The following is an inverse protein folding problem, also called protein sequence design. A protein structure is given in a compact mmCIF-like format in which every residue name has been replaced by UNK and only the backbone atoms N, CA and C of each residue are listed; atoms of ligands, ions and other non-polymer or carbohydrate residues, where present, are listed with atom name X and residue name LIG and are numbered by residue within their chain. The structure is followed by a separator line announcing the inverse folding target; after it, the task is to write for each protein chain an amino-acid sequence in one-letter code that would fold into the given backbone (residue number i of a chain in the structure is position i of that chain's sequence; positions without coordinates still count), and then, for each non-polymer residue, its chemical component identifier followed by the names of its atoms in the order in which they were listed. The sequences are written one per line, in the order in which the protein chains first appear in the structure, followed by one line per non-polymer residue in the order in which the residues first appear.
data_IF_765632323178
#
_entry.id   IF_765632323178
#
_cell.length_a   1.000
_cell.length_b   1.000
_cell.length_c   1.000
_cell.angle_alpha   90.00
_cell.angle_beta   90.00
_cell.angle_gamma   90.00
#
_symmetry.space_group_name_H-M   'P 1'
#
loop_
_entity.id
_entity.type
_entity.pdbx_description
1 polymer ?
#
# COMPACT_ATOMS: atom_id res chain seq x y z
N UNK A 1 16.66 1.19 4.53
CA UNK A 1 16.35 0.93 5.23
C UNK A 1 15.20 -0.38 5.00
N UNK A 2 15.07 -1.32 5.66
CA UNK A 2 13.97 -1.84 5.06
C UNK A 2 12.52 -1.41 6.27
N UNK A 3 11.16 -1.72 5.62
CA UNK A 3 10.35 -1.20 6.68
C UNK A 3 10.12 -2.48 7.77
N UNK A 4 9.13 -2.37 8.33
CA UNK A 4 8.52 -3.21 9.52
C UNK A 4 7.75 -3.97 8.62
N UNK A 5 7.13 -3.53 7.45
CA UNK A 5 5.66 -4.06 6.80
C UNK A 5 6.57 -4.99 5.63
N UNK A 6 6.00 -6.32 5.62
CA UNK A 6 6.52 -7.04 4.95
C UNK A 6 5.58 -6.96 3.39
N UNK A 7 4.39 -6.71 3.09
CA UNK A 7 4.27 -5.64 2.17
C UNK A 7 4.73 -4.85 1.31
N UNK A 8 4.99 -3.76 2.11
CA UNK A 8 5.63 -2.61 1.46
C UNK A 8 7.42 -3.34 1.18
N UNK A 9 7.97 -3.82 1.83
CA UNK A 9 9.24 -4.68 1.47
C UNK A 9 8.85 -5.31 0.17
N UNK A 10 8.05 -6.14 0.33
CA UNK A 10 7.81 -6.72 -1.26
C UNK A 10 7.70 -5.77 -2.29
N UNK A 11 6.62 -5.13 -2.42
CA UNK A 11 6.66 -3.83 -3.07
C UNK A 11 8.07 -3.28 -3.62
N UNK A 12 8.37 -2.94 -2.66
CA UNK A 12 9.96 -1.90 -2.88
C UNK A 12 10.76 -2.90 -3.46
N UNK A 13 11.20 -4.17 -3.33
CA UNK A 13 11.90 -5.39 -3.78
C UNK A 13 11.67 -5.87 -5.01
N UNK A 14 10.23 -5.91 -5.54
CA UNK A 14 9.54 -6.00 -7.00
C UNK A 14 10.04 -4.60 -7.61
N UNK A 15 9.56 -3.75 -7.40
CA UNK A 15 9.60 -2.63 -8.17
C UNK A 15 10.47 -1.29 -8.86
N UNK A 16 11.64 -1.62 -7.76
CA UNK A 16 12.97 -0.53 -7.62
C UNK A 16 13.24 -0.42 -8.72
N UNK A 17 13.09 -0.82 -9.86
CA UNK A 17 14.44 -0.87 -10.84
C UNK A 17 13.56 -0.73 -12.27
N UNK A 18 12.78 -0.02 -12.35
CA UNK A 18 11.99 -0.01 -13.26
C UNK A 18 12.11 1.28 -14.32
N UNK A 19 12.56 1.26 -15.17
CA UNK A 19 12.92 2.19 -15.92
C UNK A 19 11.83 3.09 -16.30
N UNK A 20 11.92 4.73 -17.01
CA UNK A 20 10.59 5.44 -17.24
C UNK A 20 10.23 5.93 -15.98
N UNK A 21 10.40 5.95 -14.99
CA UNK A 21 9.98 6.35 -13.86
C UNK A 21 8.05 6.66 -13.36
N UNK A 22 7.64 5.72 -14.32
CA UNK A 22 5.80 6.00 -14.31
C UNK A 22 5.52 5.10 -13.34
N UNK A 23 3.96 5.60 -13.00
CA UNK A 23 3.45 4.84 -12.13
C UNK A 23 3.29 3.15 -12.26
N UNK A 24 3.48 2.43 -11.70
CA UNK A 24 3.09 1.28 -12.00
C UNK A 24 1.77 0.71 -10.44
N UNK A 25 0.89 -0.69 -11.26
CA UNK A 25 0.22 -0.49 -10.53
C UNK A 25 0.71 -2.03 -9.48
N UNK A 26 0.67 -2.16 -8.24
CA UNK A 26 1.07 -3.16 -7.81
C UNK A 26 -0.26 -3.78 -6.50
N UNK A 27 -1.14 -3.58 -7.20
CA UNK A 27 -2.07 -4.04 -6.27
C UNK A 27 -2.37 -6.03 -6.34
N UNK A 28 -1.80 -6.45 -7.17
CA UNK A 28 -1.40 -7.42 -7.34
C UNK A 28 -0.62 -8.17 -5.82
N UNK A 29 0.03 -7.40 -5.45
CA UNK A 29 0.68 -7.48 -4.10
C UNK A 29 0.03 -7.14 -2.89
N UNK A 30 -0.71 -6.13 -2.86
CA UNK A 30 -1.24 -5.65 -1.70
C UNK A 30 -2.44 -6.92 -1.34
N UNK A 31 -2.78 -7.31 -2.48
CA UNK A 31 -4.41 -8.16 -2.31
C UNK A 31 -3.80 -9.81 -1.68
N UNK A 32 -2.40 -9.67 -1.65
CA UNK A 32 -1.65 -11.13 -1.31
C UNK A 32 -1.77 -10.94 0.30
N UNK A 33 -1.47 -9.81 0.89
CA UNK A 33 -1.71 -9.64 2.23
C UNK A 33 -3.12 -9.39 2.63
N UNK A 34 -3.63 -8.48 1.98
CA UNK A 34 -4.72 -8.39 2.34
C UNK A 34 -6.17 -8.64 1.22
N UNK A 35 -6.58 -9.70 1.21
CA UNK A 35 -6.97 -10.34 0.25
C UNK A 35 -8.47 -10.12 0.13
N UNK A 36 -9.37 -10.36 -0.57
CA UNK A 36 -10.78 -9.32 -0.87
C UNK A 36 -11.42 -10.23 -0.12
N UNK A 37 -12.46 -9.79 0.79
CA UNK A 37 -13.46 -10.59 0.88
C UNK A 37 -12.92 -10.55 2.38
N UNK A 38 -11.96 -10.17 2.90
CA UNK A 38 -11.54 -9.85 4.66
C UNK A 38 -12.62 -8.38 5.38
N UNK A 39 -12.84 -8.88 6.06
CA UNK A 39 -13.28 -7.98 6.97
C UNK A 39 -12.70 -6.76 7.29
N UNK A 40 -13.28 -5.33 7.39
CA UNK A 40 -12.39 -4.55 7.61
C UNK A 40 -11.80 -4.45 9.34
N UNK A 41 -12.61 -5.13 10.01
CA UNK A 41 -11.31 -5.91 11.37
C UNK A 41 -10.05 -6.33 10.95
N UNK A 42 -10.39 -7.19 10.34
CA UNK A 42 -9.16 -8.06 9.46
C UNK A 42 -8.04 -7.25 8.84
N UNK A 43 -8.38 -6.47 8.15
CA UNK A 43 -7.39 -5.68 7.47
C UNK A 43 -6.60 -4.79 8.23
N UNK A 44 -7.87 -4.08 8.96
CA UNK A 44 -7.33 -3.00 10.28
C UNK A 44 -5.92 -3.39 10.90
N UNK A 45 -6.06 -4.90 11.43
CA UNK A 45 -5.35 -5.62 12.23
C UNK A 45 -4.27 -5.95 11.43
N UNK A 46 -4.11 -6.21 10.17
CA UNK A 46 -3.64 -6.63 9.17
C UNK A 46 -2.49 -5.15 9.39
N UNK A 47 -2.95 -4.01 9.13
CA UNK A 47 -2.28 -2.96 9.16
C UNK A 47 -1.58 -2.86 9.90
N UNK A 48 -2.04 -2.79 11.39
CA UNK A 48 -1.32 -2.66 12.50
C UNK A 48 0.00 -3.35 12.50
N UNK A 49 -0.10 -4.63 12.50
CA UNK A 49 0.47 -5.96 12.72
C UNK A 49 1.64 -5.20 11.40
N UNK A 50 1.23 -4.85 10.64
CA UNK A 50 2.81 -4.64 9.26
C UNK A 50 3.51 -2.97 10.08
N UNK A 51 2.69 -2.26 10.67
CA UNK A 51 3.05 -1.39 11.48
C UNK A 51 3.22 0.39 10.36
N UNK A 52 2.03 -0.67 9.89
CA UNK A 52 1.16 0.42 8.62
C UNK A 52 0.28 1.93 8.54
N UNK A 53 1.15 3.18 8.40
CA UNK A 53 0.08 4.03 8.61
C UNK A 53 -1.13 3.91 7.55
N UNK A 54 -2.32 4.18 8.05
CA UNK A 54 -3.67 4.11 7.29
C UNK A 54 -4.55 5.41 7.84
N UNK A 55 -5.86 5.89 7.22
CA UNK A 55 -6.64 6.64 7.17
C UNK A 55 -7.55 5.70 6.85
N UNK A 56 -8.54 5.99 8.24
CA UNK A 56 -10.28 4.92 7.88
C UNK A 56 -10.90 6.34 7.58
N UNK A 57 -12.07 6.34 6.56
CA UNK A 57 -12.99 7.30 5.86
C UNK A 57 -14.10 6.56 5.56
N UNK A 58 -14.72 5.63 6.45
CA UNK A 58 -15.92 4.65 6.26
C UNK A 58 -15.65 3.51 5.70
N UNK A 59 -15.72 3.77 4.49
CA UNK A 59 -16.05 2.95 3.50
C UNK A 59 -14.73 2.43 2.62
N UNK A 60 -13.87 2.98 2.89
CA UNK A 60 -12.80 3.44 2.09
C UNK A 60 -11.42 3.62 2.98
N UNK A 61 -10.38 3.31 3.20
CA UNK A 61 -9.05 3.41 3.83
C UNK A 61 -8.02 3.58 2.88
N UNK A 62 -7.55 4.73 3.26
CA UNK A 62 -6.10 4.94 2.51
C UNK A 62 -5.20 4.81 3.42
N UNK A 63 -4.11 4.20 2.43
CA UNK A 63 -2.84 3.54 3.24
C UNK A 63 -1.71 4.11 2.21
N UNK A 64 0.02 4.22 2.51
CA UNK A 64 0.75 4.27 1.86
C UNK A 64 1.59 4.90 2.62
N UNK A 65 2.96 4.77 1.68
CA UNK A 65 4.34 5.43 2.65
C UNK A 65 5.02 6.45 1.60
N UNK A 66 5.32 7.21 2.45
CA UNK A 66 6.05 8.12 1.47
C UNK A 66 7.58 8.41 2.76
N UNK A 67 8.27 8.27 1.92
CA UNK A 67 9.63 8.04 2.68
C UNK A 67 10.75 9.46 2.55
N UNK A 68 10.55 10.64 3.56
CA UNK A 68 11.11 11.35 3.39
C UNK A 68 12.74 11.76 4.25
N UNK A 69 13.57 11.17 2.89
CA UNK A 69 14.73 10.67 2.88
C UNK A 69 15.51 12.37 3.00
N UNK A 70 15.68 12.32 1.90
CA UNK A 70 16.38 13.96 1.63
C UNK A 70 15.92 14.41 0.23
N UNK A 71 15.15 16.03 0.48
CA UNK A 71 14.52 16.63 -0.25
C UNK A 71 14.87 16.53 -1.51
N UNK A 72 16.44 16.84 -1.90
CA UNK A 72 17.29 16.97 -3.29
C UNK A 72 16.67 15.00 -4.15
N UNK A 73 16.60 13.98 -3.69
CA UNK A 73 16.55 13.34 -3.68
C UNK A 73 15.35 12.31 -4.19
N UNK A 74 14.84 12.21 -5.27
CA UNK A 74 13.35 11.48 -5.26
C UNK A 74 13.48 10.17 -4.86
N UNK A 75 12.31 9.94 -4.53
CA UNK A 75 12.41 8.45 -3.64
C UNK A 75 10.59 7.64 -4.18
N UNK A 76 10.43 6.59 -4.19
CA UNK A 76 8.95 6.00 -4.66
C UNK A 76 8.65 6.12 -3.51
N UNK A 77 7.85 6.09 -3.70
CA UNK A 77 5.99 5.67 -2.96
C UNK A 77 5.09 5.44 -2.75
N UNK A 78 4.01 4.62 -2.27
CA UNK A 78 3.25 3.82 -2.81
C UNK A 78 1.89 4.28 -2.11
N UNK A 79 1.17 4.37 -3.09
CA UNK A 79 -0.33 4.17 -2.33
C UNK A 79 -1.39 3.27 -2.45
N UNK A 80 -2.32 3.02 -0.83
CA UNK A 80 -3.36 2.34 -1.54
C UNK A 80 -4.63 2.56 -1.09
N UNK A 81 -5.70 2.14 -1.75
CA UNK A 81 -6.76 2.17 -1.71
C UNK A 81 -7.42 1.46 -1.77
N UNK A 82 -8.19 1.16 -0.19
CA UNK A 82 -9.05 -0.11 0.34
C UNK A 82 -10.50 0.17 0.59
N UNK A 83 -11.49 -0.15 -0.17
CA UNK A 83 -12.30 -0.10 -0.80
C UNK A 83 -13.82 -1.11 0.01
N UNK A 84 -14.24 -0.63 0.76
CA UNK A 84 -15.22 -2.13 1.32
C UNK A 84 -16.84 -1.76 0.99
N UNK A 85 -17.40 -2.65 0.67
CA UNK A 85 -19.07 -2.50 1.17
C UNK A 85 -19.67 -2.15 2.37
N UNK A 86 -20.44 -2.63 2.25
CA UNK A 86 -21.79 -1.66 2.79
C UNK A 86 -21.68 -2.82 4.32
N UNK A 87 -21.22 -4.24 4.02
CA UNK A 87 -21.05 -4.66 5.54
C UNK A 87 -19.67 -4.88 5.90
N UNK A 88 -19.23 -4.03 5.57
CA UNK A 88 -17.11 -4.00 5.81
C UNK A 88 -16.35 -5.13 5.70
N UNK A 89 -16.90 -5.57 4.03
CA UNK A 89 -15.77 -6.50 3.39
C UNK A 89 -15.12 -6.16 2.35
N UNK A 90 -13.61 -6.47 2.59
CA UNK A 90 -13.10 -5.81 1.40
C UNK A 90 -13.26 -6.44 0.14
N UNK A 91 -13.79 -5.16 -0.77
CA UNK A 91 -14.45 -5.45 -1.99
C UNK A 91 -13.41 -4.98 -3.30
N UNK A 92 -12.56 -3.88 -3.41
CA UNK A 92 -11.92 -3.76 -4.41
C UNK A 92 -10.34 -2.90 -3.31
N UNK A 93 -9.41 -3.01 -4.47
CA UNK A 93 -7.88 -2.72 -3.68
C UNK A 93 -7.09 -2.01 -4.70
N UNK A 94 -6.98 -0.88 -4.98
CA UNK A 94 -6.03 0.25 -6.15
C UNK A 94 -4.92 0.53 -5.33
N UNK A 95 -3.66 -0.06 -5.94
CA UNK A 95 -2.17 0.39 -5.19
C UNK A 95 -1.58 0.73 -6.27
N UNK A 96 -0.60 1.48 -6.64
CA UNK A 96 0.05 1.95 -6.87
C UNK A 96 1.20 2.41 -6.72
N UNK A 97 2.43 2.16 -7.64
CA UNK A 97 3.96 2.25 -6.72
C UNK A 97 4.35 3.74 -7.78
N UNK A 98 4.76 4.60 -7.12
CA UNK A 98 5.00 5.66 -7.76
C UNK A 98 6.53 6.05 -7.58
N UNK A 99 7.66 5.92 -8.73
CA UNK A 99 8.87 6.33 -8.96
C UNK A 99 8.66 7.54 -8.80
N UNK A 100 10.27 7.70 -8.09
CA UNK A 100 10.55 9.28 -8.11
C UNK A 100 11.37 9.76 -9.27
N UNK A 101 10.97 10.92 -9.66
CA UNK A 101 11.47 11.75 -10.69
C UNK A 101 12.85 11.98 -10.84
#
# INVERSE_FOLDING_TARGET
MPTKSPMLNEIFSREKYTAGGKVKDVTYIVSKYLPIGSSKEEVINKLSDMNQHYTDEGNVIYAGYGRQVHPMIPYPSVSIVLKFSNSDYLENIDSKFHYAQ
#
